data_IF_987467088408
#
_entry.id   IF_987467088408
#
_cell.length_a   1.000
_cell.length_b   1.000
_cell.length_c   1.000
_cell.angle_alpha   90.00
_cell.angle_beta   90.00
_cell.angle_gamma   90.00
#
_symmetry.space_group_name_H-M   'P 1'
#
loop_
_entity.id
_entity.type
_entity.pdbx_description
1 polymer ?
#
# COMPACT_ATOMS: atom_id res chain seq x y z
N UNK A 1 9.08 -5.94 15.57
CA UNK A 1 8.96 -5.52 14.38
C UNK A 1 7.36 -5.42 14.24
N UNK A 2 6.89 -4.21 13.27
CA UNK A 2 5.73 -4.01 12.68
C UNK A 2 5.54 -4.25 11.53
N UNK A 3 4.61 -5.30 11.22
CA UNK A 3 4.05 -5.46 9.67
C UNK A 3 3.19 -4.47 9.58
N UNK A 4 3.43 -3.68 8.27
CA UNK A 4 2.25 -3.26 7.43
C UNK A 4 2.48 -3.50 5.73
N UNK A 5 0.85 -3.28 5.74
CA UNK A 5 0.60 -3.98 3.92
C UNK A 5 -0.07 -2.66 3.28
N UNK A 6 0.72 -2.11 2.41
CA UNK A 6 -0.17 -0.88 1.91
C UNK A 6 -1.18 -1.60 0.39
N UNK A 7 -2.26 -1.17 0.37
CA UNK A 7 -2.99 -1.81 -0.97
C UNK A 7 -3.83 -0.83 -1.65
N UNK A 8 -4.11 -0.45 -2.94
CA UNK A 8 -4.60 0.19 -3.88
C UNK A 8 -4.76 -0.39 -5.23
N UNK A 9 -5.65 0.81 -5.86
CA UNK A 9 -5.96 0.18 -6.97
C UNK A 9 -4.52 0.71 -7.79
N UNK A 10 -4.57 -0.30 -8.82
CA UNK A 10 -3.32 0.21 -10.09
C UNK A 10 -3.34 1.56 -10.19
N UNK A 11 -1.98 2.44 -10.82
CA UNK A 11 -1.89 3.63 -11.00
C UNK A 11 -2.20 4.36 -9.86
N UNK A 12 -2.71 4.11 -9.08
CA UNK A 12 -3.13 5.15 -7.67
C UNK A 12 -1.67 6.02 -6.87
N UNK A 13 -0.74 5.62 -7.40
CA UNK A 13 0.78 6.18 -6.84
C UNK A 13 0.98 5.44 -5.67
N UNK A 14 0.68 4.36 -5.48
CA UNK A 14 0.78 3.23 -4.26
C UNK A 14 2.22 2.91 -3.64
N UNK A 15 2.75 2.77 -5.00
CA UNK A 15 4.56 2.14 -4.60
C UNK A 15 5.45 3.56 -4.39
N UNK A 16 4.85 4.57 -5.13
CA UNK A 16 5.65 6.10 -4.67
C UNK A 16 5.44 6.35 -3.27
N UNK A 17 4.03 6.06 -2.93
CA UNK A 17 3.99 6.53 -1.50
C UNK A 17 4.31 5.63 -0.55
N UNK A 18 4.40 4.39 -0.61
CA UNK A 18 4.84 3.30 0.14
C UNK A 18 6.33 3.68 0.20
N UNK A 19 7.05 3.70 -0.93
CA UNK A 19 8.42 4.34 -0.99
C UNK A 19 8.93 5.53 0.08
N UNK A 20 8.04 6.60 -0.06
CA UNK A 20 8.04 7.70 0.38
C UNK A 20 8.26 7.41 2.35
N UNK A 21 6.89 6.67 2.59
CA UNK A 21 6.74 6.24 3.83
C UNK A 21 8.21 5.67 4.25
N UNK A 22 8.41 4.21 3.71
CA UNK A 22 9.63 3.64 3.75
C UNK A 22 11.24 4.59 4.27
N UNK A 23 10.80 5.49 3.36
CA UNK A 23 12.33 6.50 3.11
C UNK A 23 12.36 7.53 4.67
N UNK A 24 10.77 7.93 5.19
CA UNK A 24 10.68 8.45 6.22
C UNK A 24 10.65 7.51 7.37
N UNK A 25 10.11 6.71 7.83
CA UNK A 25 10.53 5.64 8.40
C UNK A 25 12.24 5.76 9.09
N UNK A 26 12.42 4.66 7.58
CA UNK A 26 14.65 4.84 8.00
C UNK A 26 14.91 6.19 8.48
N UNK A 27 14.72 7.31 7.95
CA UNK A 27 15.27 8.64 8.24
C UNK A 27 14.74 8.71 10.19
N UNK A 28 13.92 8.53 10.70
CA UNK A 28 13.55 7.98 12.24
C UNK A 28 14.17 7.01 12.84
N UNK A 29 15.29 6.79 12.00
CA UNK A 29 16.32 5.45 12.84
C UNK A 29 15.91 4.16 12.60
N UNK A 30 14.84 4.04 11.79
CA UNK A 30 13.87 2.32 12.06
C UNK A 30 14.99 1.79 10.69
N UNK A 31 15.05 0.32 11.05
CA UNK A 31 15.58 -0.53 9.93
C UNK A 31 14.25 -1.15 9.23
N UNK A 32 14.38 -0.90 8.55
CA UNK A 32 12.52 -1.19 7.20
C UNK A 32 13.22 -2.28 6.22
N UNK A 33 12.39 -3.34 6.01
CA UNK A 33 11.94 -4.09 4.82
C UNK A 33 10.98 -3.75 3.78
N UNK A 34 10.81 -3.39 2.83
CA UNK A 34 10.05 -3.53 2.07
C UNK A 34 10.24 -4.34 1.20
N UNK A 35 8.87 -5.22 0.86
CA UNK A 35 8.30 -6.19 -0.13
C UNK A 35 7.42 -5.80 -0.98
N UNK A 36 7.98 -5.46 -2.52
CA UNK A 36 6.90 -5.90 -3.36
C UNK A 36 6.14 -6.70 -3.52
N UNK A 37 4.90 -6.59 -3.42
CA UNK A 37 3.78 -7.87 -3.84
C UNK A 37 3.35 -7.65 -4.88
N UNK A 38 3.45 -6.54 -6.04
CA UNK A 38 2.81 -6.30 -7.46
C UNK A 38 3.60 -7.31 -8.10
N UNK A 39 3.12 -7.98 -9.40
CA UNK A 39 3.72 -8.81 -10.26
C UNK A 39 4.45 -8.06 -11.36
N UNK A 40 3.99 -6.25 -11.24
CA UNK A 40 4.87 -5.52 -12.12
C UNK A 40 6.15 -5.03 -11.45
N UNK A 41 6.96 -5.76 -10.40
CA UNK A 41 7.80 -5.90 -9.35
C UNK A 41 8.72 -4.69 -10.04
N UNK A 42 8.18 -3.48 -9.44
CA UNK A 42 8.39 -2.40 -10.05
C UNK A 42 8.21 -1.21 -8.49
N UNK A 43 7.93 -1.80 -7.26
CA UNK A 43 7.60 -1.32 -6.11
C UNK A 43 8.75 -0.94 -5.38
N UNK A 44 9.96 -1.30 -5.58
CA UNK A 44 11.19 -0.88 -4.87
C UNK A 44 11.91 -0.32 -5.54
N UNK A 45 11.39 0.17 -7.00
CA UNK A 45 12.08 1.07 -7.61
C UNK A 45 13.23 2.18 -7.57
N UNK A 46 12.31 3.00 -6.71
CA UNK A 46 12.46 4.63 -5.95
C UNK A 46 13.67 4.26 -5.15
N UNK A 47 13.62 3.33 -4.67
CA UNK A 47 14.42 3.32 -3.02
C UNK A 47 15.89 2.39 -3.97
N UNK A 48 15.66 1.35 -4.79
CA UNK A 48 17.17 0.99 -5.20
C UNK A 48 17.45 1.04 -6.76
N UNK A 49 17.00 2.22 -7.67
CA UNK A 49 17.30 3.45 -8.88
C UNK A 49 16.94 2.19 -9.89
N UNK A 50 16.62 0.66 -9.79
CA UNK A 50 17.19 -0.03 -10.55
C UNK A 50 15.94 -1.53 -10.51
N UNK A 51 16.00 -1.66 -11.62
CA UNK A 51 15.00 -3.35 -11.04
C UNK A 51 15.62 -4.47 -10.16
N UNK A 52 15.31 -4.86 -9.20
CA UNK A 52 16.18 -5.95 -8.50
C UNK A 52 15.75 -7.05 -8.97
N UNK A 53 16.63 -8.20 -8.79
CA UNK A 53 16.11 -9.80 -9.03
C UNK A 53 14.52 -10.41 -8.40
N UNK A 54 13.79 -11.06 -8.73
CA UNK A 54 12.37 -10.92 -8.10
C UNK A 54 12.70 -12.91 -7.61
N UNK A 55 11.89 -12.75 -6.22
CA UNK A 55 11.95 -13.76 -5.81
C UNK A 55 11.29 -15.21 -7.14
N UNK A 56 10.47 -15.26 -7.36
CA UNK A 56 9.87 -16.01 -8.25
C UNK A 56 10.54 -15.78 -9.75
N UNK A 57 11.31 -15.08 -10.13
CA UNK A 57 12.36 -15.14 -11.37
C UNK A 57 13.51 -16.27 -10.89
N UNK A 58 14.19 -16.02 -9.61
CA UNK A 58 15.14 -16.90 -9.28
C UNK A 58 14.37 -18.17 -8.13
N UNK A 59 13.47 -18.30 -8.19
CA UNK A 59 12.46 -19.92 -8.33
C UNK A 59 12.42 -20.72 -9.67
N UNK A 60 12.57 -20.00 -10.32
CA UNK A 60 12.04 -20.50 -11.73
C UNK A 60 13.88 -20.36 -12.72
N UNK A 61 14.46 -19.93 -12.00
CA UNK A 61 16.12 -19.89 -12.76
C UNK A 61 17.15 -20.53 -11.93
N UNK A 62 16.58 -21.63 -11.18
CA UNK A 62 17.56 -22.32 -10.15
C UNK A 62 17.20 -23.31 -9.76
N UNK A 63 17.59 -24.95 -10.19
CA UNK A 63 18.25 -25.99 -10.18
C UNK A 63 18.54 -26.13 -8.24
N UNK A 64 18.91 -24.98 -7.83
CA UNK A 64 19.35 -24.60 -6.30
C UNK A 64 18.67 -24.09 -5.49
N UNK A 65 18.67 -24.42 -3.95
CA UNK A 65 18.07 -23.48 -2.83
C UNK A 65 18.45 -22.01 -3.08
N UNK A 66 17.93 -21.11 -3.12
CA UNK A 66 18.14 -19.80 -2.86
C UNK A 66 18.87 -19.46 -1.65
N UNK A 67 19.41 -18.60 -1.76
CA UNK A 67 20.29 -18.11 -0.37
C UNK A 67 19.47 -16.74 -0.42
N UNK A 68 19.81 -15.76 1.08
CA UNK A 68 19.58 -14.40 1.35
C UNK A 68 19.79 -13.67 0.29
N UNK A 69 20.98 -13.89 -0.08
CA UNK A 69 21.88 -13.02 -1.16
C UNK A 69 21.12 -12.81 -2.09
N UNK A 70 20.50 -13.85 -2.94
CA UNK A 70 19.62 -13.94 -4.00
C UNK A 70 18.00 -13.32 -4.17
N UNK A 71 17.63 -12.95 -2.97
CA UNK A 71 16.81 -11.58 -2.99
C UNK A 71 16.19 -10.79 -1.99
N UNK A 72 17.48 -10.46 -0.98
CA UNK A 72 17.43 -9.50 -0.03
C UNK A 72 18.72 -8.30 -0.44
N UNK A 73 18.18 -7.28 -0.81
CA UNK A 73 18.95 -6.47 -1.72
C UNK A 73 18.88 -5.04 -0.66
N UNK A 74 19.86 -4.26 -0.41
CA UNK A 74 20.06 -2.89 0.30
C UNK A 74 19.53 -2.08 -0.92
N UNK A 75 18.89 -0.81 -0.25
CA UNK A 75 18.55 0.11 -1.34
C UNK A 75 19.73 0.89 -0.95
N UNK A 76 19.29 2.38 -2.25
CA UNK A 76 20.27 3.47 -1.61
C UNK A 76 20.09 4.57 -0.53
N UNK A 77 19.00 4.05 0.41
CA UNK A 77 19.02 4.34 1.58
C UNK A 77 19.40 3.58 2.52
N UNK A 78 20.05 4.10 3.78
CA UNK A 78 20.86 3.53 4.72
C UNK A 78 19.33 2.91 5.61
N UNK A 79 19.38 2.02 6.26
CA UNK A 79 18.11 1.23 7.02
C UNK A 79 17.14 0.97 6.42
N UNK A 80 17.00 0.80 5.11
CA UNK A 80 16.11 0.28 4.00
C UNK A 80 16.45 -1.10 3.29
N UNK A 81 15.65 -2.08 3.15
CA UNK A 81 16.07 -3.31 2.77
C UNK A 81 15.14 -3.30 2.06
N UNK A 82 15.46 -4.25 0.35
CA UNK A 82 14.43 -4.28 -0.72
C UNK A 82 14.37 -6.11 -1.07
N UNK A 83 13.07 -6.23 -1.45
CA UNK A 83 12.64 -7.71 -1.69
C UNK A 83 11.46 -7.47 -2.80
N UNK A 84 11.31 -8.05 -4.32
CA UNK A 84 10.26 -7.89 -4.80
C UNK A 84 9.77 -9.41 -5.13
N UNK A 85 8.91 -9.59 -5.24
CA UNK A 85 8.10 -11.08 -5.22
C UNK A 85 8.66 -11.39 -7.01
N UNK A 86 8.26 -10.54 -7.77
CA UNK A 86 8.09 -10.39 -9.33
C UNK A 86 6.32 -11.31 -9.72
N UNK A 87 6.37 -11.71 -10.97
CA UNK A 87 5.07 -12.42 -11.56
C UNK A 87 5.35 -13.21 -12.79
N UNK A 88 4.75 -14.00 -12.71
CA UNK A 88 4.44 -14.86 -13.92
C UNK A 88 4.49 -13.99 -14.86
N UNK A 89 5.19 -14.38 -16.20
CA UNK A 89 5.29 -13.90 -17.29
C UNK A 89 3.66 -13.57 -18.24
N UNK A 90 3.89 -12.69 -18.68
CA UNK A 90 2.32 -11.96 -18.49
C UNK A 90 1.68 -13.04 -19.29
N UNK A 91 0.43 -13.51 -19.34
CA UNK A 91 -0.67 -14.37 -20.04
C UNK A 91 -0.52 -15.87 -19.62
N UNK A 92 0.36 -16.19 -18.73
CA UNK A 92 0.95 -17.42 -18.17
C UNK A 92 1.02 -17.01 -16.41
N UNK A 93 0.68 -18.43 -15.79
CA UNK A 93 0.82 -18.61 -14.57
C UNK A 93 -0.16 -17.90 -13.39
N UNK A 94 0.01 -17.60 -12.05
CA UNK A 94 -1.07 -16.97 -11.31
C UNK A 94 0.17 -16.10 -10.55
N UNK A 95 -0.31 -14.84 -10.67
CA UNK A 95 0.34 -13.99 -9.43
C UNK A 95 0.19 -13.85 -8.34
N UNK A 96 -0.82 -14.30 -8.12
CA UNK A 96 -1.97 -14.57 -6.23
C UNK A 96 -0.63 -16.11 -6.01
N UNK A 97 -0.63 -17.21 -6.58
CA UNK A 97 0.16 -18.18 -6.22
C UNK A 97 1.71 -17.78 -6.43
N UNK A 98 2.54 -16.90 -7.00
CA UNK A 98 3.73 -16.27 -7.11
C UNK A 98 3.56 -15.56 -5.29
N UNK A 99 3.09 -14.82 -4.71
CA UNK A 99 3.27 -14.14 -3.64
C UNK A 99 3.10 -15.47 -2.59
N UNK A 100 1.90 -16.31 -2.82
CA UNK A 100 2.10 -17.27 -1.67
C UNK A 100 3.49 -18.25 -1.67
N UNK A 101 4.08 -18.59 -3.00
CA UNK A 101 5.54 -19.03 -2.75
C UNK A 101 6.55 -18.08 -2.60
N UNK A 102 6.36 -16.86 -2.85
CA UNK A 102 7.58 -16.01 -2.13
C UNK A 102 7.90 -16.08 -0.49
N UNK A 103 6.43 -15.87 0.15
CA UNK A 103 6.04 -15.76 1.41
C UNK A 103 6.79 -17.20 1.86
N UNK A 104 6.37 -18.29 1.76
CA UNK A 104 6.93 -19.46 2.09
C UNK A 104 8.51 -19.76 1.43
N UNK A 105 9.62 -19.12 0.86
CA UNK A 105 10.56 -18.80 0.79
C UNK A 105 11.11 -17.73 1.73
N UNK A 106 10.26 -17.10 1.93
CA UNK A 106 11.00 -15.74 2.84
C UNK A 106 10.98 -16.37 4.51
N UNK A 107 10.29 -17.22 4.82
CA UNK A 107 9.79 -17.73 5.76
C UNK A 107 10.86 -18.80 6.12
N UNK A 108 11.01 -19.54 5.01
CA UNK A 108 12.50 -20.94 4.98
C UNK A 108 13.85 -20.16 4.69
N UNK A 109 14.10 -19.16 4.63
CA UNK A 109 15.37 -18.07 4.81
C UNK A 109 15.19 -17.43 6.45
N UNK A 110 14.09 -17.76 6.91
CA UNK A 110 14.27 -16.82 8.38
C UNK A 110 14.31 -15.11 8.02
N UNK A 111 13.73 -14.53 6.75
CA UNK A 111 13.81 -13.68 6.47
C UNK A 111 13.25 -12.40 8.22
N UNK A 112 12.39 -12.98 8.33
CA UNK A 112 11.47 -12.29 9.42
C UNK A 112 12.30 -12.34 10.38
N UNK A 113 13.53 -13.33 10.36
CA UNK A 113 13.58 -13.13 12.35
C UNK A 113 14.85 -12.05 12.15
N UNK A 114 15.35 -11.83 10.86
CA UNK A 114 16.33 -10.85 11.05
C UNK A 114 15.86 -9.87 11.86
N UNK A 115 16.97 -8.44 11.81
CA UNK A 115 16.62 -7.52 12.90
C UNK A 115 16.25 -5.96 11.90
N UNK A 116 14.77 -6.23 11.93
CA UNK A 116 14.11 -5.62 11.38
C UNK A 116 12.90 -4.75 12.44
N UNK A 117 12.60 -3.64 12.37
CA UNK A 117 11.76 -2.94 13.00
C UNK A 117 10.57 -2.51 12.13
N UNK A 118 10.35 -2.68 11.60
CA UNK A 118 9.26 -2.67 10.22
C UNK A 118 9.51 -3.57 9.21
N UNK A 119 8.89 -3.80 8.76
CA UNK A 119 8.55 -4.48 7.43
C UNK A 119 6.91 -3.83 6.69
N UNK A 120 7.45 -3.39 5.25
CA UNK A 120 5.98 -2.91 4.40
C UNK A 120 5.62 -3.96 3.21
N UNK A 121 4.78 -4.26 3.42
CA UNK A 121 4.10 -4.55 1.77
C UNK A 121 3.68 -3.79 1.20
N UNK A 122 3.79 -4.05 -0.20
CA UNK A 122 3.64 -3.22 -1.20
C UNK A 122 2.25 -3.83 -1.98
N UNK A 123 1.04 -3.90 -2.10
CA UNK A 123 0.51 -5.11 -2.18
C UNK A 123 -0.69 -4.52 -3.46
N UNK A 124 -0.42 -5.27 -4.57
CA UNK A 124 -1.90 -5.00 -6.08
C UNK A 124 -2.83 -5.15 -4.99
N UNK A 125 -3.72 -4.09 -5.14
CA UNK A 125 -5.20 -3.78 -4.78
C UNK A 125 -6.56 -4.15 -5.83
N UNK A 126 -6.02 -4.25 -7.35
CA UNK A 126 -6.86 -4.39 -7.81
C UNK A 126 -7.58 -5.64 -8.30
N UNK A 127 -6.91 -6.74 -7.85
CA UNK A 127 -7.45 -8.09 -7.79
C UNK A 127 -7.55 -8.76 -6.32
N UNK A 128 -8.14 -8.60 -5.66
CA UNK A 128 -7.99 -9.04 -4.16
C UNK A 128 -8.28 -10.65 -3.98
N UNK A 129 -7.74 -11.57 -5.06
CA UNK A 129 -7.80 -12.99 -4.71
C UNK A 129 -7.25 -13.46 -3.57
N UNK A 130 -7.18 -14.80 -3.45
CA UNK A 130 -6.56 -15.71 -2.54
C UNK A 130 -5.33 -15.36 -1.95
N UNK A 131 -4.63 -14.91 -3.46
CA UNK A 131 -2.90 -14.70 -3.23
C UNK A 131 -2.61 -13.62 -2.63
N UNK A 132 -3.47 -12.30 -3.35
CA UNK A 132 -2.61 -11.09 -2.99
C UNK A 132 -3.65 -10.94 -1.36
N UNK A 133 -4.42 -11.66 -0.88
CA UNK A 133 -4.73 -11.42 0.07
C UNK A 133 -3.87 -12.41 1.72
N UNK A 134 -2.89 -12.85 1.34
CA UNK A 134 -2.03 -13.59 1.85
C UNK A 134 -1.29 -12.97 3.22
N UNK A 135 -0.89 -11.45 2.46
CA UNK A 135 -0.89 -10.22 3.66
C UNK A 135 -1.07 -10.69 4.98
N UNK A 136 -2.62 -10.60 4.60
CA UNK A 136 -3.96 -10.41 5.60
C UNK A 136 -3.99 -11.59 6.14
N UNK A 137 -4.15 -12.95 5.33
CA UNK A 137 -4.87 -14.28 5.89
C UNK A 137 -4.47 -14.68 7.36
N UNK A 138 -2.95 -14.72 7.15
CA UNK A 138 -1.95 -15.14 8.00
C UNK A 138 -1.18 -14.70 9.14
N UNK A 139 -1.69 -12.92 9.49
CA UNK A 139 -1.34 -12.19 10.69
C UNK A 139 0.24 -11.78 10.25
N UNK A 140 0.21 -11.71 9.05
CA UNK A 140 1.44 -11.08 7.83
C UNK A 140 1.19 -9.75 7.62
N UNK A 141 0.45 -8.74 8.16
CA UNK A 141 0.51 -7.72 8.24
C UNK A 141 -0.25 -6.96 9.76
N UNK A 142 -0.07 -6.63 10.49
CA UNK A 142 0.10 -5.90 11.56
C UNK A 142 -1.53 -5.07 11.01
N UNK A 143 -0.89 -4.32 10.28
CA UNK A 143 -2.23 -3.03 9.98
C UNK A 143 -2.51 -3.10 8.31
N UNK A 144 -3.25 -2.75 7.78
CA UNK A 144 -3.78 -2.34 6.51
C UNK A 144 -4.11 -1.12 5.75
N UNK A 145 -3.13 -0.53 5.12
CA UNK A 145 -3.62 0.81 4.91
C UNK A 145 -3.86 0.90 3.45
N UNK A 146 -4.72 1.55 2.81
CA UNK A 146 -5.55 1.83 1.47
C UNK A 146 -4.87 2.74 0.93
N UNK A 147 -4.47 2.98 0.16
CA UNK A 147 -4.45 4.18 -0.92
C UNK A 147 -5.54 4.20 -2.14
N UNK A 148 -6.51 5.25 -1.83
CA UNK A 148 -7.16 5.50 -2.60
C UNK A 148 -7.76 7.23 -3.22
N UNK A 149 -8.67 7.66 -4.10
CA UNK A 149 -8.83 8.74 -4.09
C UNK A 149 -10.31 9.08 -4.79
N UNK A 150 -11.18 9.90 -5.16
CA UNK A 150 -12.45 10.53 -4.94
C UNK A 150 -12.69 9.83 -6.41
N UNK A 151 -12.16 9.00 -6.98
CA UNK A 151 -12.54 8.42 -8.21
C UNK A 151 -13.24 6.89 -8.35
N UNK A 152 -14.39 6.93 -8.98
CA UNK A 152 -15.13 5.73 -8.06
C UNK A 152 -14.74 4.84 -8.79
N UNK A 153 -13.92 4.32 -9.59
CA UNK A 153 -13.11 2.91 -9.63
C UNK A 153 -12.30 2.83 -8.24
N UNK A 154 -11.40 4.03 -7.96
CA UNK A 154 -10.96 3.54 -6.75
C UNK A 154 -11.42 3.33 -5.23
N UNK A 155 -11.95 4.04 -5.61
CA UNK A 155 -13.33 3.90 -4.36
C UNK A 155 -13.84 2.17 -4.69
N UNK A 156 -14.07 1.46 -5.61
CA UNK A 156 -14.76 0.18 -5.48
C UNK A 156 -13.74 -0.93 -5.41
N UNK A 157 -12.35 -0.19 -5.97
CA UNK A 157 -10.75 -1.48 -5.54
C UNK A 157 -11.03 -1.39 -3.88
N UNK A 158 -11.21 0.18 -3.36
CA UNK A 158 -10.89 0.38 -1.58
C UNK A 158 -11.89 -0.82 -1.54
N UNK A 159 -13.34 -0.32 -1.49
CA UNK A 159 -14.45 -1.63 -1.08
C UNK A 159 -14.09 -2.84 -1.17
N UNK A 160 -13.67 -3.35 -2.44
CA UNK A 160 -13.53 -4.89 -2.25
C UNK A 160 -12.01 -5.27 -1.47
N UNK A 161 -10.65 -4.48 -1.14
CA UNK A 161 -9.93 -4.52 -0.17
C UNK A 161 -10.66 -4.23 1.12
N UNK A 162 -11.52 -4.16 1.70
CA UNK A 162 -11.95 -3.61 2.81
C UNK A 162 -12.93 -5.09 2.96
N UNK A 163 -13.57 -5.49 1.70
CA UNK A 163 -14.28 -7.04 1.93
C UNK A 163 -13.47 -7.88 2.12
N UNK A 164 -12.02 -7.77 1.67
CA UNK A 164 -11.31 -8.94 2.42
C UNK A 164 -10.37 -8.63 3.67
N UNK A 165 -10.16 -7.65 4.43
CA UNK A 165 -9.85 -6.80 5.28
C UNK A 165 -10.89 -7.57 6.16
N UNK A 166 -12.29 -7.48 6.17
CA UNK A 166 -13.61 -7.78 6.60
C UNK A 166 -13.65 -9.44 6.94
N UNK A 167 -13.36 -10.48 5.84
CA UNK A 167 -13.31 -11.52 5.66
C UNK A 167 -12.35 -12.45 6.47
N UNK A 168 -11.05 -11.89 6.40
CA UNK A 168 -9.51 -12.09 7.32
C UNK A 168 -9.82 -11.47 8.63
N UNK A 169 -10.59 -10.57 8.97
CA UNK A 169 -10.70 -10.83 10.44
C UNK A 169 -11.43 -11.83 11.41
N UNK A 170 -11.05 -12.57 11.47
CA UNK A 170 -11.08 -13.82 12.16
C UNK A 170 -10.16 -13.75 13.48
N UNK A 171 -10.69 -13.50 14.83
CA UNK A 171 -9.69 -13.55 16.41
C UNK A 171 -9.40 -12.00 16.97
N UNK A 172 -9.62 -11.07 16.37
CA UNK A 172 -9.77 -10.15 16.96
C UNK A 172 -8.05 -9.09 16.23
N UNK A 173 -8.02 -9.01 15.05
CA UNK A 173 -6.60 -8.71 14.39
C UNK A 173 -7.33 -7.44 13.42
N UNK A 174 -6.10 -6.59 13.87
CA UNK A 174 -6.57 -5.41 13.56
C UNK A 174 -6.24 -4.61 12.33
N UNK A 175 -7.03 -5.17 11.09
CA UNK A 175 -6.17 -4.58 9.83
C UNK A 175 -6.77 -3.74 9.40
N UNK A 176 -7.66 -2.63 9.67
CA UNK A 176 -7.46 -1.50 9.30
C UNK A 176 -6.96 0.05 9.86
N UNK A 177 -5.45 -0.06 9.42
CA UNK A 177 -4.91 1.18 9.47
C UNK A 177 -5.09 2.58 9.35
N UNK A 178 -6.13 2.76 8.18
CA UNK A 178 -6.95 3.89 7.64
C UNK A 178 -6.69 3.27 5.77
N UNK A 179 -7.49 4.73 5.47
CA UNK A 179 -7.30 5.47 4.46
C UNK A 179 -6.33 6.54 4.22
N UNK A 180 -5.62 6.51 3.27
CA UNK A 180 -4.56 7.57 2.24
C UNK A 180 -5.48 8.18 1.39
N UNK A 181 -6.22 9.32 1.07
CA UNK A 181 -6.32 9.57 0.11
C UNK A 181 -5.11 10.67 -0.49
N UNK A 182 -5.19 10.11 -1.83
CA UNK A 182 -4.52 10.52 -2.77
C UNK A 182 -5.08 11.27 -3.82
N UNK A 183 -4.38 12.23 -4.67
CA UNK A 183 -4.61 13.38 -5.46
C UNK A 183 -6.25 14.49 -4.96
N UNK A 184 -5.67 14.52 -3.90
CA UNK A 184 -6.78 15.92 -3.43
C UNK A 184 -7.12 17.11 -4.12
N UNK A 185 -7.57 17.45 -4.55
CA UNK A 185 -8.14 18.77 -5.59
C UNK A 185 -8.83 19.84 -4.80
N UNK A 186 -9.46 19.29 -3.94
CA UNK A 186 -10.62 20.42 -3.23
C UNK A 186 -11.20 20.05 -2.30
N UNK A 187 -12.23 21.12 -2.14
CA UNK A 187 -13.17 20.33 -0.70
C UNK A 187 -14.05 18.68 -1.55
N UNK A 188 -14.73 19.08 -2.58
CA UNK A 188 -15.43 17.97 -3.00
C UNK A 188 -14.58 16.53 -2.76
N UNK A 189 -13.71 16.52 -2.97
CA UNK A 189 -12.50 15.08 -3.01
C UNK A 189 -12.69 15.00 -0.91
N UNK A 190 -12.81 16.15 -0.57
CA UNK A 190 -12.46 15.79 0.91
C UNK A 190 -14.33 15.10 1.46
N UNK A 191 -15.01 16.00 0.93
CA UNK A 191 -16.70 15.15 1.62
C UNK A 191 -16.76 13.80 0.72
N UNK A 192 -16.33 13.10 -0.55
CA UNK A 192 -16.07 12.03 -1.02
C UNK A 192 -15.49 11.28 -0.16
N UNK A 193 -14.24 11.69 0.50
CA UNK A 193 -13.83 10.68 1.29
C UNK A 193 -13.91 10.68 2.93
N UNK A 194 -14.89 11.79 3.62
CA UNK A 194 -15.76 11.57 4.79
C UNK A 194 -16.57 10.93 4.72
N UNK A 195 -17.47 10.85 3.04
CA UNK A 195 -18.69 10.14 3.25
C UNK A 195 -18.54 8.71 3.43
N UNK A 196 -17.75 8.18 1.93
CA UNK A 196 -16.96 6.97 1.96
C UNK A 196 -16.58 6.18 3.43
N UNK A 197 -15.51 7.37 4.19
CA UNK A 197 -15.08 6.20 5.44
C UNK A 197 -16.41 6.23 6.00
N UNK A 198 -17.09 7.29 6.69
CA UNK A 198 -18.06 7.25 7.68
C UNK A 198 -19.27 5.98 7.19
N UNK A 199 -19.12 5.97 5.82
CA UNK A 199 -19.97 4.12 5.38
C UNK A 199 -19.55 3.24 5.42
N UNK A 200 -17.86 3.16 5.57
CA UNK A 200 -17.28 2.03 5.46
C UNK A 200 -16.71 1.96 7.18
N UNK A 201 -16.68 2.72 8.36
CA UNK A 201 -16.80 2.80 9.48
C UNK A 201 -15.41 2.77 9.43
N UNK A 202 -14.85 3.49 8.52
CA UNK A 202 -13.00 3.56 8.34
C UNK A 202 -12.30 4.64 9.02
N UNK A 203 -11.44 5.13 9.03
CA UNK A 203 -10.41 6.70 9.16
C UNK A 203 -10.06 6.94 8.14
N UNK A 204 -9.80 8.22 7.79
CA UNK A 204 -8.65 8.30 7.07
C UNK A 204 -7.12 9.04 7.88
N UNK A 205 -6.48 8.21 7.56
CA UNK A 205 -4.80 8.20 7.85
C UNK A 205 -4.64 9.39 7.55
N UNK A 206 -4.41 10.15 5.95
CA UNK A 206 -3.52 11.18 5.88
C UNK A 206 -4.13 11.56 4.07
N UNK A 207 -3.75 12.77 3.79
CA UNK A 207 -4.12 13.22 2.81
C UNK A 207 -3.15 13.82 1.95
N UNK A 208 -3.46 13.78 0.91
CA UNK A 208 -1.71 14.06 -0.07
C UNK A 208 -2.39 14.43 -1.11
N UNK A 209 -2.25 16.09 -1.05
CA UNK A 209 -2.65 16.85 -2.00
C UNK A 209 -2.30 16.45 -3.58
N UNK A 210 -2.93 16.55 -4.75
CA UNK A 210 -2.45 16.56 -6.05
C UNK A 210 -1.42 17.33 -5.94
N UNK A 211 -0.17 17.00 -6.99
CA UNK A 211 1.26 17.81 -6.82
C UNK A 211 1.76 17.81 -7.66
N UNK A 212 1.76 18.77 -8.63
CA UNK A 212 3.17 18.27 -9.65
C UNK A 212 4.23 18.00 -9.51
N UNK A 213 5.01 18.79 -8.61
CA UNK A 213 6.04 18.62 -7.42
C UNK A 213 6.16 17.36 -7.24
N UNK A 214 5.07 16.59 -6.85
CA UNK A 214 5.36 15.12 -6.45
C UNK A 214 5.74 14.18 -7.73
N UNK A 215 4.68 14.04 -8.48
CA UNK A 215 4.94 13.92 -9.82
C UNK A 215 6.18 13.70 -10.51
N UNK A 216 6.42 15.13 -10.34
CA UNK A 216 8.06 15.44 -11.22
C UNK A 216 9.49 14.61 -10.40
N UNK A 217 8.95 14.76 -9.02
CA UNK A 217 9.91 13.95 -8.17
C UNK A 217 10.30 12.50 -8.48
N UNK A 218 8.92 11.91 -8.45
CA UNK A 218 8.71 10.13 -8.59
C UNK A 218 9.03 10.54 -10.40
N UNK A 219 8.57 10.61 -11.46
CA UNK A 219 9.23 10.68 -12.72
C UNK A 219 10.75 10.67 -12.88
N UNK A 220 11.43 11.75 -11.30
CA UNK A 220 13.05 11.36 -11.87
C UNK A 220 13.45 10.61 -10.86
N UNK A 221 12.90 9.61 -10.18
CA UNK A 221 13.58 8.66 -9.86
C UNK A 221 13.87 9.27 -7.92
N UNK A 222 13.50 10.08 -8.17
CA UNK A 222 14.08 10.95 -6.47
C UNK A 222 12.59 10.64 -5.22
N UNK A 223 13.22 10.73 -3.98
CA UNK A 223 12.30 10.69 -3.05
C UNK A 223 12.01 12.07 -2.31
N UNK A 224 10.82 12.26 -1.84
CA UNK A 224 10.29 13.72 -1.64
C UNK A 224 11.17 13.85 -0.43
N UNK A 225 11.39 13.25 0.90
CA UNK A 225 12.04 13.43 1.84
C UNK A 225 13.87 13.54 1.32
N UNK A 226 14.09 13.19 0.14
CA UNK A 226 15.58 13.48 -0.30
C UNK A 226 15.62 15.15 -0.79
N UNK A 227 14.54 14.71 -2.20
CA UNK A 227 14.46 16.37 -2.67
C UNK A 227 13.71 17.38 -1.58
N UNK A 228 12.37 17.08 -1.57
CA UNK A 228 11.52 18.59 -1.02
C UNK A 228 11.51 18.08 0.22
N UNK A 229 12.21 17.44 1.39
CA UNK A 229 11.91 17.24 2.67
C UNK A 229 11.02 18.41 4.07
N UNK A 230 10.79 19.48 3.54
CA UNK A 230 10.16 20.08 4.00
C UNK A 230 8.90 20.87 3.26
N UNK A 231 9.00 20.40 2.00
CA UNK A 231 7.60 20.61 1.53
C UNK A 231 6.29 19.90 2.18
N UNK A 232 5.13 20.46 1.55
CA UNK A 232 3.77 20.09 2.35
C UNK A 232 3.93 18.20 2.66
N UNK A 233 3.87 17.72 1.38
CA UNK A 233 4.26 16.06 0.92
C UNK A 233 4.68 15.75 1.48
N UNK A 234 6.52 16.45 2.13
CA UNK A 234 7.47 15.89 2.90
C UNK A 234 7.12 15.97 3.96
N UNK A 235 6.68 16.60 5.04
CA UNK A 235 5.87 17.17 6.00
C UNK A 235 4.41 15.90 6.25
N UNK A 236 3.87 15.68 5.51
CA UNK A 236 2.93 14.74 5.19
C UNK A 236 3.27 13.47 5.49
N UNK A 237 4.05 13.18 4.52
CA UNK A 237 4.95 11.79 4.79
C UNK A 237 5.62 11.34 5.85
N UNK A 238 6.42 12.44 6.46
CA UNK A 238 7.27 12.10 8.16
C UNK A 238 6.42 11.89 8.74
N UNK A 239 4.99 12.69 9.13
CA UNK A 239 3.67 12.62 10.14
C UNK A 239 3.19 11.42 9.97
N UNK A 240 3.00 10.64 8.86
CA UNK A 240 2.20 9.31 8.69
C UNK A 240 3.19 8.47 8.64
N UNK A 241 4.31 9.27 8.25
CA UNK A 241 4.86 7.68 9.07
C UNK A 241 5.45 7.62 10.53
N UNK A 242 5.49 8.28 10.78
CA UNK A 242 5.18 8.49 12.29
C UNK A 242 4.20 8.34 13.19
N UNK A 243 3.20 8.65 12.48
CA UNK A 243 1.44 8.02 12.82
C UNK A 243 1.47 6.26 12.61
N UNK A 244 2.12 5.76 11.53
CA UNK A 244 1.86 4.53 11.28
C UNK A 244 3.15 3.63 12.64
N UNK A 245 3.95 4.63 12.77
CA UNK A 245 4.64 3.78 13.75
C UNK A 245 4.10 3.75 14.94
N UNK A 246 3.32 4.66 15.53
CA UNK A 246 2.53 5.10 17.08
C UNK A 246 1.26 4.13 17.30
N UNK A 247 0.96 3.90 16.03
CA UNK A 247 -0.66 3.23 16.12
C UNK A 247 -0.88 2.27 16.79
N UNK A 248 -1.45 2.46 18.18
CA UNK A 248 -1.60 1.34 18.21
C UNK A 248 -2.48 0.82 17.74
N UNK A 249 -2.58 -0.77 18.00
CA UNK A 249 -3.68 -1.69 17.62
C UNK A 249 -4.48 -1.25 17.74
N UNK A 250 -5.79 -0.62 17.43
CA UNK A 250 -7.63 -0.39 17.89
C UNK A 250 -8.18 -1.07 17.12
N UNK A 251 -9.14 -1.72 17.70
CA UNK A 251 -10.51 -2.71 17.34
C UNK A 251 -11.46 -1.75 16.67
N UNK A 252 -11.02 -1.72 15.45
CA UNK A 252 -12.07 -1.02 14.48
C UNK A 252 -12.00 -1.77 13.46
N UNK A 253 -13.38 -2.56 13.71
CA UNK A 253 -13.84 -3.45 12.30
C UNK A 253 -14.61 -2.22 10.99
N UNK A 254 -13.69 -2.62 9.77
CA UNK A 254 -14.24 -2.14 8.49
C UNK A 254 -15.97 -2.07 8.56
N UNK A 255 -16.79 -1.83 7.78
CA UNK A 255 -17.88 -2.19 7.26
C UNK A 255 -18.14 -1.53 5.50
N UNK A 256 -17.72 -2.49 4.56
CA UNK A 256 -18.01 -2.62 3.27
C UNK A 256 -19.09 -2.36 2.66
N UNK A 257 -18.91 -1.85 2.00
CA UNK A 257 -20.54 -1.71 1.17
C UNK A 257 -20.77 -3.09 0.31
N UNK A 258 -22.20 -3.75 -0.08
CA UNK A 258 -21.95 -4.25 -0.84
C UNK A 258 -22.27 -3.64 -2.38
N UNK A 259 -22.17 -4.24 -3.71
CA UNK A 259 -22.40 -3.72 -4.97
C UNK A 259 -23.50 -2.48 -4.89
N UNK A 260 -24.87 -2.87 -4.70
CA UNK A 260 -25.61 -1.84 -4.70
C UNK A 260 -25.91 -0.80 -3.63
N UNK A 261 -25.34 -1.17 -2.81
CA UNK A 261 -25.54 0.23 -1.70
C UNK A 261 -23.80 1.19 -1.99
N UNK A 262 -22.92 0.42 -2.85
CA UNK A 262 -21.98 1.26 -3.40
C UNK A 262 -22.54 2.01 -4.34
N UNK A 263 -23.32 1.74 -5.49
CA UNK A 263 -24.04 2.05 -6.22
C UNK A 263 -25.19 3.62 -6.20
N UNK A 264 -25.90 2.85 -5.18
CA UNK A 264 -26.50 3.55 -3.91
C UNK A 264 -26.01 4.50 -3.77
N UNK A 265 -25.45 4.81 -2.72
CA UNK A 265 -24.27 6.01 -2.60
C UNK A 265 -23.58 6.63 -2.96
N UNK A 266 -22.92 6.36 -4.19
CA UNK A 266 -22.43 7.38 -5.44
C UNK A 266 -23.60 7.75 -6.17
N UNK A 267 -24.93 7.50 -6.32
CA UNK A 267 -26.06 7.84 -7.22
C UNK A 267 -26.66 9.31 -5.38
N UNK A 268 -26.73 9.03 -4.52
CA UNK A 268 -26.70 10.00 -3.63
C UNK A 268 -26.26 11.11 -3.47
N UNK A 269 -24.69 10.83 -3.51
CA UNK A 269 -23.29 11.88 -3.40
C UNK A 269 -23.81 12.73 -4.65
N UNK A 270 -24.20 12.36 -6.42
CA UNK A 270 -24.58 13.14 -7.07
C UNK A 270 -25.61 13.95 -6.53
N UNK A 271 -26.66 14.22 -6.38
CA UNK A 271 -27.48 14.62 -5.52
C UNK A 271 -27.23 15.54 -4.55
N UNK A 272 -26.51 15.34 -4.19
CA UNK A 272 -25.80 16.63 -3.09
C UNK A 272 -25.17 17.65 -3.86
N UNK A 273 -25.98 19.24 -3.53
CA UNK A 273 -25.61 20.63 -4.09
C UNK A 273 -24.34 20.61 -3.86
N UNK A 274 -23.08 20.27 -3.06
CA UNK A 274 -21.78 20.37 -2.92
C UNK A 274 -21.07 19.38 -4.09
N UNK A 275 -21.59 18.42 -4.57
CA UNK A 275 -20.64 17.55 -5.67
C UNK A 275 -21.30 17.91 -7.15
N UNK A 276 -22.51 17.71 -7.49
CA UNK A 276 -23.20 18.45 -8.22
C UNK A 276 -23.03 19.81 -9.31
N UNK A 277 -21.93 20.42 -8.43
CA UNK A 277 -21.24 21.54 -9.39
C UNK A 277 -22.59 22.57 -10.03
N UNK A 278 -23.83 22.48 -9.28
CA UNK A 278 -24.41 23.24 -9.38
C UNK A 278 -23.83 24.93 -8.51
N UNK A 279 -22.92 25.45 -9.76
CA UNK A 279 -22.92 26.76 -9.37
C UNK A 279 -24.13 27.72 -9.52
N UNK A 280 -24.35 28.56 -8.26
CA UNK A 280 -25.50 28.94 -8.30
C UNK A 280 -25.95 29.88 -9.37
N UNK A 281 -27.04 30.21 -9.79
CA UNK A 281 -28.02 30.74 -10.88
C UNK A 281 -27.34 31.48 -12.12
#
# INVERSE_FOLDING_TARGET
>A
MKKIAIYGKGGIGKSSIAANITAAMARSGKKVLQIGCDPKADSTRLLTNKKIPTVLDKLNESEKELTIDDIVFPSRLPGVTCIEAGGPHAGVGCAGMGITAMENELQRLHVFQMDWDVVIYDVLGDVVCGGFAVPMRNHFADQVYIITSSDYMSLYAANNILRAVEYYFYGGARLAGGLIWNHVRGAQDREIAESFAKRTETQIASWIPESEMFRKQDFSGRLIGESEPDSEIGLIFRGLAEQMLRDAEEDKRARPMSDDELEEWRRMLLQSASICGREGT
#
